data_IF_278058084133
#
_entry.id   IF_278058084133
#
_cell.length_a   1.000
_cell.length_b   1.000
_cell.length_c   1.000
_cell.angle_alpha   90.00
_cell.angle_beta   90.00
_cell.angle_gamma   90.00
#
_symmetry.space_group_name_H-M   'P 1'
#
loop_
_entity.id
_entity.type
_entity.pdbx_description
1 polymer ?
#
# COMPACT_ATOMS: atom_id res chain seq x y z
N UNK A 1 -32.38 22.26 20.32
CA UNK A 1 -32.90 21.40 19.65
C UNK A 1 -31.55 21.09 18.82
N UNK A 2 -30.70 20.15 18.44
CA UNK A 2 -29.53 20.00 17.93
C UNK A 2 -30.16 19.06 16.70
N UNK A 3 -29.80 19.23 15.47
CA UNK A 3 -30.11 18.60 14.47
C UNK A 3 -28.88 17.39 14.10
N UNK A 4 -30.00 16.32 14.69
CA UNK A 4 -28.68 15.39 13.92
C UNK A 4 -28.13 15.15 12.02
N UNK A 5 -26.47 15.14 12.16
CA UNK A 5 -25.83 14.91 10.91
C UNK A 5 -25.95 13.22 10.95
N UNK A 6 -26.18 12.60 9.88
CA UNK A 6 -25.87 11.33 9.17
C UNK A 6 -24.62 11.59 8.68
N UNK A 7 -23.93 10.13 8.47
CA UNK A 7 -22.62 10.23 8.12
C UNK A 7 -22.78 10.74 6.51
N UNK A 8 -22.00 10.74 5.78
CA UNK A 8 -21.80 11.07 4.21
C UNK A 8 -20.80 9.67 4.01
N UNK A 9 -21.48 9.06 3.19
CA UNK A 9 -20.75 7.93 2.06
C UNK A 9 -19.88 8.71 1.09
N UNK A 10 -18.88 8.08 1.65
CA UNK A 10 -17.74 8.72 0.43
C UNK A 10 -17.83 7.89 -0.88
N UNK A 11 -18.15 8.37 -2.00
CA UNK A 11 -18.39 7.90 -3.33
C UNK A 11 -16.80 7.82 -3.92
N UNK A 12 -15.91 6.66 -3.90
CA UNK A 12 -14.75 6.65 -4.74
C UNK A 12 -14.72 6.95 -6.78
N UNK A 13 -14.26 8.11 -6.52
CA UNK A 13 -14.50 8.34 -8.23
C UNK A 13 -13.60 7.75 -8.73
N UNK A 14 -13.29 6.53 -9.41
CA UNK A 14 -12.12 5.82 -9.88
C UNK A 14 -11.67 6.74 -10.84
N UNK A 15 -10.45 7.18 -11.04
CA UNK A 15 -9.87 7.87 -12.29
C UNK A 15 -8.96 6.51 -13.06
N UNK A 16 -9.73 6.64 -13.91
CA UNK A 16 -9.50 5.94 -14.76
C UNK A 16 -8.93 6.35 -16.26
N UNK A 17 -7.03 6.09 -16.21
CA UNK A 17 -6.54 6.67 -17.29
C UNK A 17 -7.05 6.08 -18.93
N UNK A 18 -7.12 6.97 -19.32
CA UNK A 18 -7.46 6.86 -20.67
C UNK A 18 -6.28 7.45 -21.78
N UNK A 19 -5.52 7.20 -23.22
CA UNK A 19 -5.41 7.22 -23.85
C UNK A 19 -6.45 7.60 -25.10
N UNK A 20 -5.94 8.48 -25.77
CA UNK A 20 -7.31 8.67 -26.96
C UNK A 20 -7.72 8.06 -28.22
N UNK A 21 -8.89 8.52 -28.71
CA UNK A 21 -9.59 8.27 -29.82
C UNK A 21 -9.91 6.88 -30.63
N UNK A 22 -10.53 6.06 -30.42
CA UNK A 22 -11.46 5.73 -31.44
C UNK A 22 -13.09 5.16 -31.20
N UNK A 23 -13.94 5.20 -31.99
CA UNK A 23 -14.90 4.56 -32.22
C UNK A 23 -16.11 3.68 -31.10
N UNK A 24 -17.06 4.44 -31.07
CA UNK A 24 -18.42 3.89 -31.55
C UNK A 24 -18.84 2.33 -31.10
N UNK A 25 -19.81 2.44 -30.20
CA UNK A 25 -20.82 1.15 -30.04
C UNK A 25 -20.41 -0.26 -29.08
N UNK A 26 -21.12 0.05 -28.32
CA UNK A 26 -21.71 -1.68 -28.02
C UNK A 26 -20.88 -2.44 -26.75
N UNK A 27 -21.94 -2.33 -25.36
CA UNK A 27 -21.50 -3.78 -24.65
C UNK A 27 -21.75 -5.10 -24.89
N UNK A 28 -21.55 -6.02 -24.17
CA UNK A 28 -20.91 -5.97 -23.01
C UNK A 28 -19.61 -6.87 -23.32
N UNK A 29 -18.85 -7.13 -22.38
CA UNK A 29 -17.82 -9.04 -22.05
C UNK A 29 -16.77 -8.60 -22.55
N UNK A 30 -15.55 -8.06 -21.62
CA UNK A 30 -13.83 -8.35 -21.85
C UNK A 30 -13.46 -8.60 -20.40
N UNK A 31 -13.61 -9.64 -19.63
CA UNK A 31 -12.54 -9.93 -18.63
C UNK A 31 -11.28 -10.71 -19.35
N UNK A 32 -10.91 -9.70 -20.03
CA UNK A 32 -9.78 -9.56 -20.46
C UNK A 32 -8.26 -9.91 -19.93
N UNK A 33 -7.63 -11.10 -19.76
CA UNK A 33 -6.52 -11.59 -19.08
C UNK A 33 -5.56 -10.11 -19.19
N UNK A 34 -5.67 -9.65 -17.85
CA UNK A 34 -4.15 -8.84 -17.17
C UNK A 34 -3.30 -9.99 -17.03
N UNK A 35 -1.79 -9.19 -17.27
CA UNK A 35 -1.05 -9.95 -16.92
C UNK A 35 -0.72 -10.74 -15.36
N UNK A 36 -0.43 -12.74 -15.77
CA UNK A 36 -0.57 -13.52 -14.45
C UNK A 36 -0.21 -12.36 -13.70
N UNK A 37 -0.22 -12.64 -12.51
CA UNK A 37 0.45 -11.98 -11.03
C UNK A 37 2.00 -12.08 -10.99
N UNK A 38 2.38 -13.42 -11.68
CA UNK A 38 3.68 -13.86 -12.23
C UNK A 38 4.40 -12.69 -12.82
N UNK A 39 3.95 -12.14 -14.16
CA UNK A 39 4.16 -11.48 -15.16
C UNK A 39 4.21 -10.43 -14.48
N UNK A 40 3.50 -9.34 -13.74
CA UNK A 40 3.89 -8.50 -13.09
C UNK A 40 4.69 -8.28 -11.91
N UNK A 41 4.46 -9.20 -11.23
CA UNK A 41 5.54 -9.09 -10.49
C UNK A 41 7.50 -9.66 -11.17
N UNK A 42 7.00 -10.26 -12.11
CA UNK A 42 8.71 -10.22 -13.25
C UNK A 42 9.01 -8.64 -13.75
N UNK A 43 8.38 -8.09 -13.93
CA UNK A 43 8.48 -6.59 -14.61
C UNK A 43 8.68 -5.46 -13.47
N UNK A 44 8.27 -5.70 -11.87
CA UNK A 44 8.63 -4.69 -11.16
C UNK A 44 9.62 -5.63 -10.55
N UNK A 45 10.73 -6.68 -10.56
CA UNK A 45 11.84 -7.42 -10.52
C UNK A 45 12.92 -6.43 -11.41
N UNK A 46 12.15 -6.43 -12.67
CA UNK A 46 13.57 -5.90 -13.79
C UNK A 46 13.45 -4.70 -13.84
N UNK A 47 12.38 -3.75 -13.25
CA UNK A 47 12.97 -2.57 -12.83
C UNK A 47 13.62 -2.05 -12.07
N UNK A 48 13.27 -2.63 -10.80
CA UNK A 48 14.10 -2.57 -9.62
C UNK A 48 15.87 -2.82 -9.65
N UNK A 49 15.65 -3.81 -10.60
CA UNK A 49 17.38 -4.65 -10.58
C UNK A 49 18.05 -4.11 -11.18
N UNK A 50 17.45 -3.19 -12.37
CA UNK A 50 17.76 -1.89 -13.50
C UNK A 50 18.16 -0.95 -12.38
N UNK A 51 17.62 -0.33 -11.48
CA UNK A 51 17.47 1.07 -10.61
C UNK A 51 19.16 0.16 -9.50
N UNK A 52 19.20 -0.96 -9.27
CA UNK A 52 20.47 -0.99 -8.57
C UNK A 52 21.75 -1.33 -9.31
N UNK A 53 21.75 -1.83 -10.71
CA UNK A 53 22.40 -2.03 -11.64
C UNK A 53 23.10 -0.27 -11.76
N UNK A 54 22.36 0.48 -12.18
CA UNK A 54 22.72 2.23 -12.78
C UNK A 54 22.99 2.64 -11.11
N UNK A 55 22.85 1.91 -9.79
CA UNK A 55 23.06 2.68 -8.69
C UNK A 55 22.44 4.03 -8.42
N UNK A 56 21.51 3.90 -9.25
CA UNK A 56 19.98 4.93 -8.37
C UNK A 56 19.85 4.83 -7.41
N UNK A 57 19.67 3.20 -7.12
CA UNK A 57 19.45 2.27 -5.47
C UNK A 57 20.50 1.53 -5.09
N UNK A 58 21.17 1.89 -3.98
CA UNK A 58 21.93 1.19 -3.18
C UNK A 58 21.92 0.38 -1.93
N UNK A 59 22.00 -1.29 -1.96
CA UNK A 59 22.08 -1.91 -1.24
C UNK A 59 23.72 -2.34 -0.48
N UNK A 60 23.20 -2.12 1.19
CA UNK A 60 24.62 -2.84 1.19
C UNK A 60 24.58 -4.39 0.96
N UNK A 61 25.83 -5.01 1.32
CA UNK A 61 26.34 -6.49 0.85
C UNK A 61 24.64 -7.16 1.53
N UNK A 62 24.66 -7.25 2.74
CA UNK A 62 23.46 -8.40 3.28
C UNK A 62 22.42 -8.15 3.23
N UNK A 63 21.49 -6.62 2.70
CA UNK A 63 20.45 -6.56 1.87
C UNK A 63 20.29 -6.87 0.33
N UNK A 64 21.05 -6.97 -0.32
CA UNK A 64 21.02 -7.69 -1.45
C UNK A 64 21.04 -9.06 -1.40
N UNK A 65 21.90 -10.01 -0.14
CA UNK A 65 21.38 -11.35 -0.15
C UNK A 65 20.46 -11.93 -0.19
N UNK A 66 19.54 -11.08 1.12
CA UNK A 66 18.29 -10.93 1.58
C UNK A 66 17.00 -10.84 0.74
N UNK A 67 17.63 -9.70 -0.56
CA UNK A 67 16.90 -9.21 -1.75
C UNK A 67 16.80 -10.28 -2.36
N UNK A 68 18.06 -10.62 -3.19
CA UNK A 68 17.95 -12.51 -3.85
C UNK A 68 16.98 -13.30 -3.66
N UNK A 69 17.06 -13.68 -2.27
CA UNK A 69 16.68 -14.97 -2.02
C UNK A 69 15.25 -14.81 -1.48
N UNK A 70 14.77 -13.16 -0.85
CA UNK A 70 12.97 -13.05 -1.21
C UNK A 70 12.43 -12.86 -2.17
N UNK A 71 13.33 -12.37 -3.16
CA UNK A 71 12.50 -12.24 -4.51
C UNK A 71 12.43 -13.39 -5.03
N UNK A 72 13.42 -14.33 -4.97
CA UNK A 72 12.81 -15.57 -5.41
C UNK A 72 11.83 -16.19 -4.79
N UNK A 73 11.36 -16.02 -3.50
CA UNK A 73 10.36 -16.82 -2.50
C UNK A 73 8.89 -15.59 -3.11
N UNK A 74 9.13 -14.43 -3.43
CA UNK A 74 7.65 -13.91 -4.37
C UNK A 74 7.53 -14.22 -5.82
N UNK A 75 8.79 -14.91 -6.75
CA UNK A 75 8.32 -14.88 -7.91
C UNK A 75 7.89 -16.73 -7.79
N UNK A 76 8.20 -17.31 -7.01
CA UNK A 76 7.76 -18.81 -6.72
C UNK A 76 6.45 -18.89 -6.24
N UNK A 77 5.78 -18.02 -5.71
CA UNK A 77 4.49 -17.69 -5.09
C UNK A 77 3.29 -17.01 -6.16
N UNK A 78 4.10 -16.49 -6.59
CA UNK A 78 3.40 -15.74 -8.27
C UNK A 78 3.42 -16.40 -8.98
N UNK A 79 4.39 -17.60 -9.25
CA UNK A 79 4.15 -18.54 -9.96
C UNK A 79 3.24 -19.79 -9.60
N UNK A 80 2.40 -19.76 -8.72
CA UNK A 80 1.67 -20.97 -7.85
C UNK A 80 0.34 -20.32 -8.61
N UNK A 81 0.17 -21.96 -9.60
CA UNK A 81 -1.74 -21.65 -9.85
C UNK A 81 -2.49 -21.42 -9.12
N UNK A 82 -2.44 -21.89 -7.90
CA UNK A 82 -3.46 -21.79 -6.73
C UNK A 82 -2.65 -21.82 -5.45
N UNK A 83 -2.81 -20.05 -5.10
CA UNK A 83 -1.71 -20.02 -3.74
C UNK A 83 -1.77 -21.02 -2.57
N UNK A 84 -1.33 -21.37 -2.29
CA UNK A 84 -0.93 -22.58 -1.11
C UNK A 84 -1.97 -22.09 -0.17
N UNK A 85 -2.92 -23.08 -0.26
CA UNK A 85 -4.20 -22.84 0.96
C UNK A 85 -3.76 -22.70 2.32
N UNK A 86 -3.92 -22.08 2.99
CA UNK A 86 -3.55 -21.80 4.42
C UNK A 86 -4.32 -23.15 5.08
N UNK A 87 -5.08 -24.28 5.03
CA UNK A 87 -5.45 -24.77 5.37
C UNK A 87 -4.69 -26.22 5.09
N UNK A 88 -3.81 -25.86 4.37
CA UNK A 88 -2.41 -26.88 4.20
C UNK A 88 -1.04 -26.93 4.37
N UNK A 89 -0.96 -25.64 5.43
CA UNK A 89 0.16 -25.35 6.00
C UNK A 89 -0.08 -26.07 7.68
N UNK A 90 0.77 -26.62 7.96
CA UNK A 90 0.98 -27.18 9.24
C UNK A 90 -0.11 -26.49 10.53
N UNK A 91 -0.73 -26.31 11.27
CA UNK A 91 -1.95 -25.42 11.86
C UNK A 91 -0.76 -24.85 12.67
N UNK A 92 0.56 -24.80 13.01
CA UNK A 92 1.61 -24.91 13.97
C UNK A 92 2.85 -23.42 13.97
N UNK A 93 3.14 -22.95 12.61
CA UNK A 93 3.97 -22.12 12.51
C UNK A 93 3.32 -20.49 12.92
N UNK A 94 3.36 -19.85 13.78
CA UNK A 94 3.09 -18.56 14.13
C UNK A 94 3.78 -17.38 12.89
N UNK A 95 2.86 -16.49 12.50
CA UNK A 95 2.34 -15.65 11.71
C UNK A 95 3.71 -14.86 11.69
N UNK A 96 4.95 -14.68 11.01
CA UNK A 96 5.60 -13.47 11.65
C UNK A 96 5.30 -11.80 11.70
N UNK A 97 5.66 -11.27 12.72
CA UNK A 97 5.30 -10.13 12.77
C UNK A 97 5.94 -9.15 12.27
N UNK A 98 5.18 -8.57 11.14
CA UNK A 98 5.70 -7.27 10.23
C UNK A 98 5.49 -5.94 11.56
N UNK A 99 6.56 -5.43 11.39
CA UNK A 99 6.45 -3.54 11.96
C UNK A 99 6.56 -2.79 10.71
N UNK A 100 5.16 -2.22 10.62
CA UNK A 100 5.57 -1.44 9.67
C UNK A 100 5.64 0.38 10.70
N UNK A 101 6.17 1.25 10.00
CA UNK A 101 6.35 2.42 9.89
C UNK A 101 4.97 3.41 9.21
N UNK A 102 4.70 4.61 9.47
CA UNK A 102 3.91 5.15 9.00
C UNK A 102 3.84 6.11 8.02
N UNK A 103 4.81 7.26 8.68
CA UNK A 103 5.40 8.62 8.20
C UNK A 103 6.33 8.49 7.29
N UNK A 104 6.16 8.72 6.01
CA UNK A 104 7.12 8.00 4.72
C UNK A 104 7.34 6.62 4.24
N UNK A 105 6.26 6.16 4.78
CA UNK A 105 6.40 4.78 4.67
C UNK A 105 4.94 4.38 4.29
N UNK A 106 3.81 4.49 4.86
CA UNK A 106 2.24 4.43 4.35
C UNK A 106 1.65 5.78 4.01
N UNK A 107 1.89 6.63 4.78
CA UNK A 107 1.36 7.89 3.91
C UNK A 107 2.70 9.41 4.20
N UNK A 108 1.85 10.59 3.89
CA UNK A 108 2.94 11.62 3.74
C UNK A 108 2.21 12.42 4.79
N UNK A 109 2.69 13.18 5.87
CA UNK A 109 2.00 14.39 6.23
C UNK A 109 2.38 15.67 6.41
N UNK A 110 2.21 16.84 6.41
CA UNK A 110 2.32 18.02 6.32
C UNK A 110 1.55 18.93 7.18
N UNK A 111 1.84 19.90 8.05
CA UNK A 111 0.99 20.82 8.75
C UNK A 111 0.64 22.14 7.74
N UNK A 112 1.23 22.30 6.76
CA UNK A 112 0.96 23.12 5.67
C UNK A 112 -0.09 22.58 4.46
N UNK A 113 -0.75 23.02 4.22
CA UNK A 113 -2.16 22.78 3.00
C UNK A 113 -1.17 21.95 1.73
N UNK A 114 -1.65 20.98 1.26
CA UNK A 114 -0.96 21.22 -0.22
C UNK A 114 -2.50 19.56 -0.76
N UNK A 115 -2.09 19.95 -2.18
CA UNK A 115 -3.46 20.03 -2.89
C UNK A 115 -3.69 18.62 -3.47
N UNK A 116 -2.46 17.49 -3.05
CA UNK A 116 -2.94 16.26 -3.20
C UNK A 116 -3.12 15.48 -1.85
N UNK A 117 -3.52 16.06 -1.21
CA UNK A 117 -3.80 15.88 0.37
C UNK A 117 -5.26 15.07 -0.19
N UNK A 118 -5.14 13.70 0.48
CA UNK A 118 -6.44 12.90 0.59
C UNK A 118 -7.04 12.90 1.69
N UNK A 119 -6.75 13.39 2.89
CA UNK A 119 -7.93 14.03 3.93
C UNK A 119 -6.94 14.72 4.68
N UNK A 120 -7.79 15.67 5.49
CA UNK A 120 -7.09 16.50 6.64
C UNK A 120 -7.93 16.24 8.25
N UNK A 121 -6.57 15.82 8.72
CA UNK A 121 -6.66 15.68 10.08
C UNK A 121 -6.48 16.31 11.39
N UNK A 122 -7.40 16.67 12.15
CA UNK A 122 -7.35 17.70 12.91
C UNK A 122 -7.06 17.40 14.37
N UNK A 123 -6.15 17.79 14.87
CA UNK A 123 -5.96 17.83 16.50
C UNK A 123 -5.51 19.24 17.54
N UNK A 124 -5.45 18.42 18.97
CA UNK A 124 -5.56 19.60 19.84
C UNK A 124 -4.35 19.38 20.20
N UNK A 125 -3.07 21.11 20.17
CA UNK A 125 -1.93 20.43 20.79
C UNK A 125 -2.04 20.49 22.60
N UNK A 126 -1.57 19.42 23.12
CA UNK A 126 -2.36 18.73 24.42
C UNK A 126 -1.77 20.26 25.75
N UNK A 127 -0.85 21.23 25.32
CA UNK A 127 -0.37 21.82 26.06
C UNK A 127 -0.92 23.52 25.93
N UNK A 128 -1.68 23.59 24.67
CA UNK A 128 -2.01 24.94 24.63
C UNK A 128 -3.19 25.19 24.21
N UNK A 129 -4.40 24.34 24.19
CA UNK A 129 -5.89 24.10 23.63
C UNK A 129 -5.81 24.94 21.94
N UNK A 130 -4.97 24.61 21.30
CA UNK A 130 -4.70 25.00 19.75
C UNK A 130 -4.73 23.91 18.71
N UNK A 131 -5.87 24.29 18.23
CA UNK A 131 -6.13 23.11 17.51
C UNK A 131 -5.42 23.43 15.55
N UNK A 132 -4.77 22.12 15.53
CA UNK A 132 -4.06 22.02 14.17
C UNK A 132 -4.23 20.83 13.56
N UNK A 133 -4.02 21.67 12.35
CA UNK A 133 -4.53 20.63 10.71
C UNK A 133 -3.29 20.19 10.64
N UNK A 134 -3.39 18.87 9.84
CA UNK A 134 -2.11 18.11 9.15
C UNK A 134 -3.25 17.50 8.15
N UNK A 135 -2.37 17.75 7.05
CA UNK A 135 -2.86 17.16 5.54
C UNK A 135 -1.78 16.03 5.25
N UNK A 136 -2.83 14.86 4.59
CA UNK A 136 -1.96 13.40 4.88
C UNK A 136 -2.74 12.98 3.15
N UNK A 137 -1.77 12.60 2.93
CA UNK A 137 -1.54 11.81 1.40
C UNK A 137 -1.29 10.12 1.76
N UNK A 138 -2.11 9.26 1.07
CA UNK A 138 -1.87 8.13 1.95
C UNK A 138 -1.09 7.22 0.13
N UNK A 139 -0.02 6.74 0.69
CA UNK A 139 1.00 6.74 -0.49
C UNK A 139 0.00 5.42 -1.36
N UNK A 140 0.19 5.55 -2.74
CA UNK A 140 -0.32 5.05 -3.74
C UNK A 140 -0.10 3.76 -3.50
N UNK A 141 -1.45 2.73 -3.12
CA UNK A 141 -1.15 1.10 -3.03
C UNK A 141 -0.58 0.90 -1.37
N UNK A 142 -0.81 0.97 -1.09
CA UNK A 142 -0.24 1.26 0.52
C UNK A 142 -1.99 0.50 1.18
N UNK A 143 -3.09 0.40 0.49
CA UNK A 143 -4.01 -0.51 0.98
C UNK A 143 -4.23 -2.03 0.50
N UNK A 144 -3.67 -2.09 -0.78
CA UNK A 144 -3.51 -3.16 -1.85
C UNK A 144 -1.96 -3.77 -0.70
N UNK A 145 -1.04 -3.20 -0.74
CA UNK A 145 0.14 -3.65 0.04
C UNK A 145 -0.71 -4.34 1.51
N UNK A 146 -1.14 -3.46 2.60
CA UNK A 146 -1.76 -4.15 3.54
C UNK A 146 -2.66 -5.44 3.45
N UNK A 147 -3.57 -5.48 2.63
CA UNK A 147 -4.29 -6.51 2.20
C UNK A 147 -3.61 -7.18 1.78
N UNK A 148 -2.57 -7.00 1.12
CA UNK A 148 -1.44 -8.29 0.27
C UNK A 148 -1.20 -9.34 1.63
N UNK A 149 -0.24 -8.44 2.31
CA UNK A 149 0.08 -8.94 3.66
C UNK A 149 -0.19 -9.41 4.75
N UNK A 150 -1.74 -8.88 4.82
CA UNK A 150 -2.01 -8.95 6.71
C UNK A 150 -2.72 -10.36 6.81
N UNK A 151 -2.93 -11.82 5.51
CA UNK A 151 -3.04 -12.96 5.36
C UNK A 151 -2.22 -13.85 5.92
N UNK A 152 -0.34 -13.00 5.84
CA UNK A 152 0.64 -13.78 5.66
C UNK A 152 1.36 -13.32 7.61
N UNK A 153 1.10 -11.93 7.76
CA UNK A 153 1.71 -11.76 8.90
C UNK A 153 0.98 -10.96 9.88
N UNK A 154 1.30 -10.70 11.12
CA UNK A 154 0.71 -10.33 11.99
C UNK A 154 1.22 -8.60 12.11
N UNK A 155 0.44 -7.18 11.69
CA UNK A 155 0.78 -6.42 11.04
C UNK A 155 0.52 -5.50 12.92
N UNK A 156 1.68 -4.49 12.89
CA UNK A 156 2.14 -3.69 14.04
C UNK A 156 2.44 -2.48 13.62
N UNK A 157 1.68 -1.53 13.70
CA UNK A 157 2.15 0.06 13.16
C UNK A 157 3.14 0.38 14.29
N UNK A 158 4.11 0.79 14.08
CA UNK A 158 5.10 1.18 15.34
C UNK A 158 6.42 2.38 14.68
N UNK A 159 5.79 3.54 14.97
CA UNK A 159 5.81 4.86 14.57
C UNK A 159 6.34 5.70 15.99
N UNK A 160 7.29 6.81 15.73
CA UNK A 160 7.74 8.42 16.44
C UNK A 160 6.60 9.03 16.57
N UNK A 161 5.84 8.71 15.69
CA UNK A 161 4.31 10.40 15.85
C UNK A 161 4.20 9.91 17.33
N UNK A 162 3.48 10.93 17.53
CA UNK A 162 2.28 11.36 19.03
C UNK A 162 1.53 10.39 18.79
N UNK A 163 1.03 9.25 19.98
CA UNK A 163 -0.41 8.86 19.83
C UNK A 163 -0.91 9.95 20.63
N UNK A 164 -2.91 9.85 19.78
CA UNK A 164 -3.50 10.90 20.82
C UNK A 164 -3.60 9.74 22.29
N UNK A 165 -3.18 10.32 23.21
CA UNK A 165 -3.37 9.63 23.91
C UNK A 165 -5.30 10.10 24.58
N UNK A 166 -5.92 9.44 24.45
CA UNK A 166 -7.69 9.06 24.83
C UNK A 166 -7.30 9.70 26.74
#
# INVERSE_FOLDING_TARGET
MPKSLSPFTVHCHTLTCCPPSELVGAGPSRLGNGPSSAAAVRDIHTALQAQLDSRDIVLVAIWQDWYALEWRRILHLASMSKPPSLSALPPTRPKKLLVLDLDRTLWFRSYRPFDTADFVAVYQLPQTQVTSSIYVSIRPGAQFLLDSVAPFYDIAVFTASDRKVH
#
